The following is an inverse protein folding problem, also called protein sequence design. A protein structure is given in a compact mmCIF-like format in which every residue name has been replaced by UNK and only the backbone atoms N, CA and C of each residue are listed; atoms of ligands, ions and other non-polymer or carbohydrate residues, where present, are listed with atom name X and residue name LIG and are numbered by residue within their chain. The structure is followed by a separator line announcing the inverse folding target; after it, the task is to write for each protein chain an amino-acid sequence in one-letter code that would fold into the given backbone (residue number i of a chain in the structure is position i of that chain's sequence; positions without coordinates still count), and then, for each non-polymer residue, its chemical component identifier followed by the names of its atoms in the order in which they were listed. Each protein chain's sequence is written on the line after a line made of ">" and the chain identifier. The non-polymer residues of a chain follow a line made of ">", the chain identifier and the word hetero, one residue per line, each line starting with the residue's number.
data_IF_230428544191
#
_entry.id   IF_230428544191
#
_cell.length_a   1.000
_cell.length_b   1.000
_cell.length_c   1.000
_cell.angle_alpha   90.00
_cell.angle_beta   90.00
_cell.angle_gamma   90.00
#
_symmetry.space_group_name_H-M   'P 1'
#
loop_
_entity.id
_entity.type
_entity.pdbx_description
1 polymer ?
#
# COMPACT_ATOMS: atom_id res chain seq x y z
N UNK A 1 44.15 4.20 27.93
CA UNK A 1 44.49 5.26 27.85
C UNK A 1 43.13 5.23 25.76
N UNK A 2 42.13 5.65 26.98
CA UNK A 2 41.20 5.98 26.35
C UNK A 2 40.30 7.12 26.07
N UNK A 3 40.13 8.12 24.85
CA UNK A 3 39.74 9.29 24.95
C UNK A 3 38.41 9.41 24.73
N UNK A 4 37.39 9.35 25.91
CA UNK A 4 35.97 9.54 25.94
C UNK A 4 35.94 10.20 26.80
N UNK A 5 36.19 11.64 26.83
CA UNK A 5 36.04 12.88 27.07
C UNK A 5 36.19 14.20 26.34
N UNK A 6 35.29 14.64 25.43
CA UNK A 6 35.01 16.30 25.44
C UNK A 6 34.52 16.69 24.16
N UNK A 7 33.45 17.07 24.29
CA UNK A 7 32.72 17.91 23.10
C UNK A 7 31.37 17.40 22.28
N UNK A 8 30.31 18.14 23.20
CA UNK A 8 28.94 18.37 22.67
C UNK A 8 28.30 18.39 21.55
N UNK A 9 27.20 17.40 22.14
CA UNK A 9 25.53 17.50 21.56
C UNK A 9 26.07 18.64 20.29
N UNK A 10 25.47 18.28 18.50
CA UNK A 10 25.57 19.19 17.76
C UNK A 10 24.28 19.23 16.91
N UNK A 11 23.28 20.08 17.56
CA UNK A 11 22.04 20.39 17.64
C UNK A 11 21.49 21.98 16.38
N UNK A 12 21.17 21.64 15.20
CA UNK A 12 21.33 22.72 13.76
C UNK A 12 20.22 23.40 14.36
N UNK A 13 19.72 24.13 15.37
CA UNK A 13 19.13 24.96 15.32
C UNK A 13 19.11 26.28 16.68
N UNK A 14 19.35 27.89 15.86
CA UNK A 14 18.63 28.89 16.22
C UNK A 14 19.61 30.23 15.57
N UNK A 15 19.30 31.23 15.37
CA UNK A 15 19.75 32.61 15.57
C UNK A 15 19.87 33.24 14.33
N UNK A 16 18.70 34.31 13.80
CA UNK A 16 19.22 35.56 12.89
C UNK A 16 20.45 36.42 13.65
N UNK A 17 20.37 37.43 13.42
CA UNK A 17 20.29 38.68 12.61
C UNK A 17 21.01 39.47 11.47
N UNK A 18 21.44 40.24 10.26
CA UNK A 18 21.11 41.61 10.49
C UNK A 18 21.05 42.22 8.87
N UNK A 19 20.30 43.32 8.85
CA UNK A 19 19.86 44.45 7.81
C UNK A 19 18.67 44.76 7.55
N UNK A 20 18.37 45.02 7.31
CA UNK A 20 17.56 46.53 7.48
C UNK A 20 17.51 46.90 6.17
N UNK A 21 16.24 46.61 5.60
CA UNK A 21 15.76 48.07 4.94
C UNK A 21 14.14 48.22 5.63
N UNK A 22 14.32 49.28 6.20
CA UNK A 22 12.97 49.98 6.91
C UNK A 22 12.63 50.78 5.76
N UNK A 23 11.79 51.03 4.89
CA UNK A 23 10.28 51.94 5.65
C UNK A 23 9.03 52.16 5.04
N UNK A 24 8.41 51.98 5.27
CA UNK A 24 7.33 52.37 5.38
C UNK A 24 5.33 51.95 6.20
N UNK A 25 5.49 53.29 6.38
CA UNK A 25 4.30 54.12 7.05
C UNK A 25 2.94 53.57 7.18
N UNK A 26 2.28 53.36 8.54
CA UNK A 26 0.74 52.80 8.58
C UNK A 26 -0.02 54.02 7.19
N UNK A 27 -1.24 53.32 6.82
CA UNK A 27 -2.21 54.51 6.85
C UNK A 27 -3.41 53.77 6.42
N UNK A 28 -4.45 53.74 7.67
CA UNK A 28 -5.51 53.56 8.06
C UNK A 28 -6.84 54.30 6.96
N UNK A 29 -7.48 53.91 6.11
CA UNK A 29 -8.92 54.11 5.98
C UNK A 29 -9.02 53.88 4.56
N UNK A 30 -10.16 52.90 4.15
CA UNK A 30 -11.57 53.08 4.74
C UNK A 30 -12.20 51.73 3.41
N UNK A 31 -13.42 51.15 3.88
CA UNK A 31 -14.48 50.95 3.16
C UNK A 31 -14.57 50.32 1.59
N UNK A 32 -15.04 49.06 1.93
CA UNK A 32 -16.44 48.29 1.23
C UNK A 32 -16.60 47.24 1.47
N UNK A 33 -17.60 46.77 2.24
CA UNK A 33 -18.39 45.59 2.87
C UNK A 33 -19.08 45.20 1.47
N UNK A 34 -18.86 44.08 0.82
CA UNK A 34 -19.31 43.86 -0.33
C UNK A 34 -20.53 42.47 0.25
N UNK A 35 -22.04 43.12 0.07
CA UNK A 35 -22.96 41.92 0.92
C UNK A 35 -23.57 41.47 -0.92
N UNK A 36 -22.91 40.19 -1.08
CA UNK A 36 -23.95 39.50 -2.17
C UNK A 36 -24.32 38.31 -1.27
N UNK A 37 -25.92 38.36 -0.99
CA UNK A 37 -26.91 37.53 -0.40
C UNK A 37 -27.21 36.51 -1.63
N UNK A 38 -27.08 35.26 -1.54
CA UNK A 38 -27.70 34.22 -2.08
C UNK A 38 -27.81 32.99 -1.75
N UNK A 39 -29.13 32.67 -1.23
CA UNK A 39 -29.71 31.84 -0.69
C UNK A 39 -29.51 30.60 -1.15
N UNK A 40 -28.69 29.36 -0.99
CA UNK A 40 -28.96 28.05 -1.22
C UNK A 40 -28.64 27.04 -0.23
N UNK A 41 -29.97 26.28 -0.14
CA UNK A 41 -30.44 25.50 0.78
C UNK A 41 -29.82 24.01 0.99
N UNK A 42 -29.09 23.67 1.96
CA UNK A 42 -28.64 22.26 1.93
C UNK A 42 -28.78 21.46 3.44
N UNK A 43 -30.13 21.09 4.02
CA UNK A 43 -30.61 20.24 5.00
C UNK A 43 -30.36 18.25 4.27
N UNK A 44 -29.05 17.96 4.09
CA UNK A 44 -29.38 16.91 5.08
C UNK A 44 -28.30 16.41 6.05
N UNK A 45 -28.98 15.91 7.73
CA UNK A 45 -28.39 15.18 8.67
C UNK A 45 -28.11 14.80 8.88
N UNK A 46 -26.55 14.09 8.98
CA UNK A 46 -26.13 13.12 9.28
C UNK A 46 -26.44 11.63 8.85
N UNK A 47 -25.99 11.21 7.62
CA UNK A 47 -26.60 9.23 7.95
C UNK A 47 -25.87 9.30 8.80
N UNK A 48 -25.50 8.74 10.16
CA UNK A 48 -24.66 7.55 10.80
C UNK A 48 -25.27 6.13 10.26
N UNK A 49 -24.75 6.04 9.54
CA UNK A 49 -24.47 4.22 9.19
C UNK A 49 -24.00 3.77 10.07
N UNK A 50 -24.89 2.71 10.84
CA UNK A 50 -24.60 2.06 11.76
C UNK A 50 -23.50 0.80 11.35
N UNK A 51 -22.13 0.80 11.99
CA UNK A 51 -21.02 -0.13 12.36
C UNK A 51 -20.19 -1.17 11.07
N UNK A 52 -19.66 -0.28 10.26
CA UNK A 52 -18.80 -0.97 9.67
C UNK A 52 -18.04 -2.19 9.99
N UNK A 53 -18.63 -3.20 9.71
CA UNK A 53 -17.86 -4.36 10.54
C UNK A 53 -16.35 -4.56 10.58
N UNK A 54 -15.32 -4.43 11.33
CA UNK A 54 -13.98 -4.08 11.44
C UNK A 54 -13.53 -4.53 9.76
N UNK A 55 -13.17 -3.90 9.01
CA UNK A 55 -12.30 -4.29 8.16
C UNK A 55 -11.24 -5.28 8.45
N UNK A 56 -11.24 -6.47 8.71
CA UNK A 56 -10.26 -7.41 8.88
C UNK A 56 -8.95 -7.84 7.78
N UNK A 57 -8.73 -6.42 7.73
CA UNK A 57 -7.49 -6.70 6.90
C UNK A 57 -6.15 -7.59 7.14
N UNK A 58 -6.37 -9.10 7.38
CA UNK A 58 -5.84 -10.05 7.68
C UNK A 58 -4.90 -10.73 6.32
N UNK A 59 -3.59 -10.56 6.08
CA UNK A 59 -2.83 -11.03 5.35
C UNK A 59 -2.71 -12.39 6.02
N UNK A 60 -2.87 -13.18 4.84
CA UNK A 60 -2.42 -15.10 5.32
C UNK A 60 -1.74 -15.44 4.05
N UNK A 61 -0.90 -16.42 4.67
CA UNK A 61 0.30 -17.08 3.64
C UNK A 61 -0.10 -18.98 3.93
N UNK A 62 -0.34 -19.06 3.05
CA UNK A 62 -0.62 -20.35 2.02
C UNK A 62 0.28 -21.23 1.28
N UNK A 63 0.96 -22.70 2.04
CA UNK A 63 2.30 -23.09 0.99
C UNK A 63 1.65 -24.68 0.41
N UNK A 64 1.64 -24.44 -0.74
CA UNK A 64 1.02 -25.61 -1.92
C UNK A 64 2.37 -26.49 -1.89
N UNK A 65 2.64 -28.04 -1.56
CA UNK A 65 3.85 -29.22 -1.98
C UNK A 65 2.99 -29.18 -2.94
N UNK A 66 3.78 -28.84 -4.27
CA UNK A 66 3.18 -29.79 -5.65
C UNK A 66 4.44 -30.44 -6.52
N UNK A 67 4.14 -31.15 -7.28
CA UNK A 67 4.94 -31.68 -8.18
C UNK A 67 5.57 -30.64 -9.13
N UNK A 68 7.05 -31.41 -10.21
CA UNK A 68 7.50 -29.98 -11.35
C UNK A 68 6.58 -29.62 -11.91
N UNK A 69 5.91 -31.24 -12.73
CA UNK A 69 4.78 -31.23 -13.45
C UNK A 69 3.70 -29.94 -13.96
N UNK A 70 3.05 -30.02 -12.20
CA UNK A 70 1.93 -29.46 -12.20
C UNK A 70 2.73 -27.57 -11.80
N UNK A 71 3.88 -27.57 -11.57
CA UNK A 71 4.59 -26.13 -11.53
C UNK A 71 4.81 -25.75 -12.49
N UNK A 72 4.76 -26.57 -13.68
CA UNK A 72 5.01 -26.18 -14.67
C UNK A 72 3.87 -25.83 -15.79
N UNK A 73 3.23 -26.11 -15.76
CA UNK A 73 1.91 -25.64 -16.14
C UNK A 73 0.85 -24.57 -15.54
N UNK A 74 1.42 -24.34 -14.48
CA UNK A 74 1.23 -22.84 -13.86
C UNK A 74 1.86 -22.14 -14.16
N UNK A 75 3.55 -22.34 -14.56
CA UNK A 75 4.47 -21.18 -14.91
C UNK A 75 3.53 -20.51 -16.26
N UNK A 76 3.54 -21.82 -16.83
CA UNK A 76 2.97 -21.33 -18.37
C UNK A 76 4.52 -21.31 -19.36
N UNK A 77 3.91 -20.93 -20.53
CA UNK A 77 5.13 -20.99 -21.31
C UNK A 77 5.53 -19.15 -20.90
N UNK A 78 6.96 -19.38 -21.21
CA UNK A 78 7.54 -18.16 -21.23
C UNK A 78 7.26 -17.20 -19.25
N UNK A 79 6.45 -18.46 -18.64
CA UNK A 79 6.11 -17.31 -17.36
C UNK A 79 4.46 -16.54 -17.46
N UNK A 80 4.36 -16.47 -18.62
CA UNK A 80 2.63 -15.80 -19.29
C UNK A 80 1.89 -16.22 -18.02
N UNK A 81 1.68 -17.17 -18.01
CA UNK A 81 0.22 -17.89 -16.68
C UNK A 81 0.36 -17.40 -14.84
N UNK A 82 1.76 -17.31 -14.61
CA UNK A 82 1.65 -17.39 -13.36
C UNK A 82 2.00 -15.73 -13.53
N UNK A 83 2.67 -15.06 -14.03
CA UNK A 83 2.01 -13.36 -14.22
C UNK A 83 0.72 -12.81 -14.26
N UNK A 84 -0.03 -13.56 -14.98
CA UNK A 84 -1.13 -13.34 -14.87
C UNK A 84 -1.81 -13.70 -13.95
N UNK A 85 -1.72 -14.95 -13.32
CA UNK A 85 -2.42 -15.27 -11.63
C UNK A 85 -1.91 -14.22 -11.39
N UNK A 86 -0.45 -13.84 -10.35
CA UNK A 86 -0.22 -12.77 -9.91
C UNK A 86 -1.15 -11.12 -10.38
N UNK A 87 -1.16 -10.78 -11.02
CA UNK A 87 -1.77 -9.65 -11.24
C UNK A 87 -3.36 -9.73 -11.54
N UNK A 88 -3.81 -10.86 -12.05
CA UNK A 88 -5.41 -10.99 -11.60
C UNK A 88 -6.07 -11.21 -10.42
N UNK A 89 -5.02 -11.98 -9.39
CA UNK A 89 -5.86 -12.12 -8.07
C UNK A 89 -5.31 -11.56 -7.20
N UNK A 90 -3.82 -10.27 -7.86
CA UNK A 90 -3.43 -9.44 -6.40
C UNK A 90 -2.76 -10.18 -5.64
N UNK A 91 -2.75 -11.56 -5.66
CA UNK A 91 -1.50 -12.46 -4.45
C UNK A 91 -0.30 -12.17 -5.21
N UNK A 92 1.00 -12.06 -4.23
CA UNK A 92 2.51 -12.21 -3.83
C UNK A 92 2.26 -14.12 -4.03
N UNK A 93 2.42 -14.20 -5.17
CA UNK A 93 3.35 -15.66 -5.39
C UNK A 93 4.61 -16.11 -5.72
N UNK A 94 4.89 -16.98 -4.79
CA UNK A 94 6.86 -17.44 -4.66
C UNK A 94 6.47 -18.78 -5.07
N UNK A 95 7.59 -18.91 -5.88
CA UNK A 95 7.94 -20.96 -6.42
C UNK A 95 9.35 -20.95 -5.86
N UNK A 96 9.44 -22.06 -4.77
CA UNK A 96 10.85 -22.64 -4.53
C UNK A 96 11.72 -23.17 -5.90
N UNK A 97 13.25 -23.06 -5.99
CA UNK A 97 13.64 -23.74 -6.70
C UNK A 97 13.34 -25.03 -7.00
N UNK A 98 13.69 -25.31 -8.63
CA UNK A 98 14.04 -26.80 -9.44
C UNK A 98 14.32 -27.97 -8.99
N UNK A 99 15.61 -27.60 -7.47
CA UNK A 99 15.75 -28.30 -7.55
C UNK A 99 15.73 -29.27 -7.12
N UNK A 100 14.53 -29.62 -6.63
CA UNK A 100 13.99 -30.94 -5.85
C UNK A 100 12.59 -31.22 -7.17
N UNK A 101 12.07 -32.60 -7.28
CA UNK A 101 10.91 -33.02 -7.75
C UNK A 101 9.83 -32.39 -6.97
N UNK A 102 9.43 -32.33 -6.06
CA UNK A 102 8.17 -31.40 -5.51
C UNK A 102 8.93 -29.90 -5.02
N UNK A 103 7.98 -28.73 -5.15
CA UNK A 103 8.44 -27.46 -5.60
C UNK A 103 7.11 -26.97 -4.43
N UNK A 104 7.52 -25.70 -3.36
CA UNK A 104 6.65 -25.42 -3.08
C UNK A 104 6.52 -23.85 -2.98
N UNK A 105 5.10 -23.68 -3.58
CA UNK A 105 4.26 -22.50 -3.83
C UNK A 105 3.77 -21.78 -2.48
N UNK A 106 4.36 -20.53 -2.57
CA UNK A 106 4.03 -19.95 -1.44
C UNK A 106 2.89 -18.73 -1.84
N UNK A 107 1.30 -18.35 -1.26
CA UNK A 107 0.50 -17.21 -1.57
C UNK A 107 0.51 -16.74 -0.32
N UNK A 108 0.18 -15.61 -1.13
CA UNK A 108 0.70 -14.48 0.30
C UNK A 108 -0.71 -13.26 0.03
N UNK A 109 -1.71 -13.12 1.14
CA UNK A 109 -2.65 -11.97 0.60
C UNK A 109 -3.75 -12.47 1.32
N UNK A 110 -4.88 -11.34 0.53
CA UNK A 110 -6.00 -11.61 1.81
C UNK A 110 -7.48 -12.65 1.79
N UNK A 111 -7.91 -13.57 2.25
CA UNK A 111 -8.51 -14.51 2.12
C UNK A 111 -9.06 -14.38 0.46
N UNK A 112 -9.67 -13.03 0.43
CA UNK A 112 -10.43 -13.19 -1.28
C UNK A 112 -9.01 -13.45 -2.05
N UNK A 113 -8.06 -12.47 -2.13
CA UNK A 113 -6.85 -12.70 -3.20
C UNK A 113 -6.30 -13.87 -3.26
N UNK A 114 -6.24 -14.88 -2.31
CA UNK A 114 -5.90 -16.20 -1.81
C UNK A 114 -6.71 -17.04 -2.52
N UNK A 115 -7.87 -16.84 -2.64
CA UNK A 115 -9.45 -18.14 -3.02
C UNK A 115 -9.16 -17.65 -4.77
N UNK A 116 -9.24 -16.77 -4.82
CA UNK A 116 -8.78 -16.11 -6.52
C UNK A 116 -7.20 -16.99 -7.27
N UNK A 117 -6.29 -16.49 -6.05
CA UNK A 117 -5.40 -17.39 -6.95
C UNK A 117 -5.27 -19.13 -7.01
N UNK A 118 -5.67 -19.21 -6.12
CA UNK A 118 -6.10 -20.97 -5.20
C UNK A 118 -6.82 -21.16 -6.71
N UNK A 119 -7.80 -20.72 -6.96
CA UNK A 119 -9.07 -20.90 -8.32
C UNK A 119 -8.73 -21.59 -9.51
N UNK A 120 -7.42 -20.16 -10.06
CA UNK A 120 -7.20 -19.90 -11.04
C UNK A 120 -5.75 -20.69 -11.03
N UNK A 121 -5.04 -21.51 -10.51
CA UNK A 121 -4.00 -22.46 -9.71
C UNK A 121 -4.61 -24.41 -9.97
N UNK A 122 -6.01 -24.14 -9.43
CA UNK A 122 -6.91 -25.41 -8.91
C UNK A 122 -6.83 -25.76 -10.86
N UNK A 123 -7.44 -25.17 -11.95
CA UNK A 123 -8.24 -24.96 -12.92
C UNK A 123 -6.87 -25.35 -13.92
N UNK A 124 -5.54 -25.11 -13.53
CA UNK A 124 -4.00 -25.41 -14.35
C UNK A 124 -3.85 -26.82 -14.05
N UNK A 125 -4.54 -27.55 -12.95
CA UNK A 125 -4.08 -28.71 -12.43
C UNK A 125 -5.51 -30.39 -13.50
N UNK A 126 -6.21 -29.90 -13.46
CA UNK A 126 -7.55 -30.50 -14.10
C UNK A 126 -7.02 -30.82 -16.34
N UNK A 127 -6.69 -29.91 -16.31
CA UNK A 127 -5.91 -29.76 -17.88
C UNK A 127 -4.77 -30.92 -17.94
N UNK A 128 -4.42 -31.60 -16.80
CA UNK A 128 -2.85 -32.15 -17.10
C UNK A 128 -3.15 -33.94 -16.40
N UNK A 129 -4.89 -34.25 -15.86
CA UNK A 129 -5.03 -34.97 -15.75
C UNK A 129 -5.66 -36.04 -16.92
#
# INVERSE_FOLDING_TARGET
>A
MDPLLNGSYVHYGMGLPTSAYATGTVSTKSATYNSNSSDHSADPSSSSSPGAAPNMNILLTIRLLMQGKEVGSIIGKRGDQIKRIREDSGAKINISDGSCPERIVTITGSLATINKAFAMISNKFEEVS
#
